data_IF_981129452874
#
_entry.id   IF_981129452874
#
_cell.length_a   1.000
_cell.length_b   1.000
_cell.length_c   1.000
_cell.angle_alpha   90.00
_cell.angle_beta   90.00
_cell.angle_gamma   90.00
#
_symmetry.space_group_name_H-M   'P 1'
#
loop_
_entity.id
_entity.type
_entity.pdbx_description
1 polymer ?
#
# COMPACT_ATOMS: atom_id res chain seq x y z
N UNK A 1 -13.77 -13.70 51.97
CA UNK A 1 -12.84 -14.56 51.73
C UNK A 1 -12.92 -15.13 50.22
N UNK A 2 -12.10 -14.39 49.13
CA UNK A 2 -12.38 -14.93 48.05
C UNK A 2 -11.61 -16.10 47.72
N UNK A 3 -12.31 -17.29 48.27
CA UNK A 3 -11.28 -18.58 47.18
C UNK A 3 -10.62 -18.23 45.91
N UNK A 4 -9.19 -17.99 45.48
CA UNK A 4 -9.10 -18.39 44.28
C UNK A 4 -9.38 -19.82 44.16
N UNK A 5 -9.96 -19.85 42.60
CA UNK A 5 -9.77 -21.86 42.14
C UNK A 5 -8.30 -21.98 41.92
N UNK A 6 -7.07 -21.90 42.45
CA UNK A 6 -6.34 -22.91 41.98
C UNK A 6 -6.47 -24.28 41.69
N UNK A 7 -6.25 -24.17 39.91
CA UNK A 7 -6.10 -24.70 39.47
C UNK A 7 -4.59 -25.89 39.62
N UNK A 8 -4.52 -27.41 40.35
CA UNK A 8 -3.75 -27.81 40.71
C UNK A 8 -2.64 -28.04 39.63
N UNK A 9 -1.19 -27.99 39.98
CA UNK A 9 -0.44 -28.53 39.13
C UNK A 9 -0.46 -29.85 37.94
N UNK A 10 -0.34 -29.65 36.91
CA UNK A 10 -0.73 -30.41 36.28
C UNK A 10 0.55 -31.62 36.08
N UNK A 11 1.67 -31.24 36.85
CA UNK A 11 3.12 -31.96 36.76
C UNK A 11 3.35 -32.17 38.30
N UNK A 12 4.70 -32.74 38.89
CA UNK A 12 5.84 -32.55 40.01
C UNK A 12 6.92 -32.49 39.77
N UNK A 13 7.86 -32.57 40.56
CA UNK A 13 9.16 -31.95 40.76
C UNK A 13 9.72 -33.20 40.34
N UNK A 14 10.57 -33.68 39.41
CA UNK A 14 11.05 -35.28 39.52
C UNK A 14 12.77 -34.92 39.87
N UNK A 15 13.28 -35.46 41.21
CA UNK A 15 14.40 -35.20 41.77
C UNK A 15 15.49 -36.31 41.19
N UNK A 16 15.03 -36.81 40.66
CA UNK A 16 15.59 -37.97 39.94
C UNK A 16 16.13 -37.81 38.39
N UNK A 17 16.15 -36.70 37.96
CA UNK A 17 16.16 -36.41 36.72
C UNK A 17 16.53 -35.15 36.58
N UNK A 18 17.49 -34.85 36.25
CA UNK A 18 17.97 -33.49 35.89
C UNK A 18 18.66 -33.25 34.44
N UNK A 19 18.28 -31.87 33.70
CA UNK A 19 18.10 -31.30 32.41
C UNK A 19 19.77 -31.09 32.09
N UNK A 20 20.05 -31.81 31.19
CA UNK A 20 21.81 -31.41 31.03
C UNK A 20 21.61 -30.38 30.34
N UNK A 21 21.29 -29.26 29.71
CA UNK A 21 21.24 -28.21 29.32
C UNK A 21 21.03 -27.21 30.36
N UNK A 22 20.27 -27.19 31.27
CA UNK A 22 20.11 -25.83 32.85
C UNK A 22 20.22 -26.74 34.09
N UNK A 23 20.90 -27.97 33.88
CA UNK A 23 20.77 -28.14 35.58
C UNK A 23 20.14 -28.29 36.44
N UNK A 24 18.68 -28.49 36.11
CA UNK A 24 17.58 -28.31 37.01
C UNK A 24 16.90 -29.52 36.82
N UNK A 25 15.66 -29.40 37.92
CA UNK A 25 15.07 -30.79 38.05
C UNK A 25 14.31 -30.77 36.72
N UNK A 26 13.88 -31.91 36.30
CA UNK A 26 12.87 -32.52 35.42
C UNK A 26 11.71 -32.45 36.17
N UNK A 27 10.57 -31.99 35.28
CA UNK A 27 9.24 -32.14 35.90
C UNK A 27 8.36 -33.18 35.34
N UNK A 28 7.31 -34.14 35.69
CA UNK A 28 6.88 -35.40 35.42
C UNK A 28 5.75 -35.08 35.55
N UNK A 29 5.03 -35.29 34.62
CA UNK A 29 3.21 -35.37 34.64
C UNK A 29 2.76 -35.93 35.54
N UNK A 30 1.81 -35.52 36.50
CA UNK A 30 0.93 -36.49 37.13
C UNK A 30 0.49 -37.74 36.89
N UNK A 31 -0.42 -37.47 36.11
CA UNK A 31 -1.52 -38.65 35.17
C UNK A 31 0.24 -38.76 33.22
N UNK A 32 -0.30 -40.02 33.89
CA UNK A 32 0.04 -40.91 32.03
C UNK A 32 -1.22 -39.65 31.03
N UNK A 33 -0.12 -39.58 29.43
CA UNK A 33 -0.82 -39.14 28.76
C UNK A 33 -0.36 -40.40 27.11
N UNK A 34 -1.80 -40.31 26.47
CA UNK A 34 -1.04 -41.42 25.25
C UNK A 34 -1.03 -40.05 23.80
N UNK A 35 0.29 -40.51 23.36
CA UNK A 35 0.48 -39.41 22.26
C UNK A 35 -0.17 -40.71 21.04
N UNK A 36 0.04 -39.80 19.88
CA UNK A 36 -0.84 -40.50 18.86
C UNK A 36 0.19 -41.73 18.42
N UNK A 37 1.80 -41.26 18.55
CA UNK A 37 2.30 -42.44 17.99
C UNK A 37 2.91 -43.49 18.57
N UNK A 38 2.01 -43.80 20.66
CA UNK A 38 2.12 -44.89 20.75
C UNK A 38 0.79 -45.77 21.00
N UNK A 39 1.20 -46.64 21.56
CA UNK A 39 0.18 -47.69 22.03
C UNK A 39 -0.19 -47.45 23.35
N UNK A 40 0.65 -47.09 24.06
CA UNK A 40 0.55 -47.69 25.85
C UNK A 40 0.53 -46.17 26.13
N UNK A 41 0.21 -45.76 27.36
CA UNK A 41 0.25 -44.38 28.13
C UNK A 41 1.66 -44.24 28.59
N UNK A 42 2.15 -43.31 28.47
CA UNK A 42 3.32 -42.67 29.82
C UNK A 42 3.38 -41.67 30.21
N UNK A 43 4.24 -41.46 31.11
CA UNK A 43 4.35 -39.57 32.36
C UNK A 43 5.47 -39.30 31.46
N UNK A 44 5.49 -38.10 30.73
CA UNK A 44 6.21 -37.44 30.00
C UNK A 44 7.32 -36.58 31.20
N UNK A 45 8.77 -36.51 30.82
CA UNK A 45 9.16 -36.02 31.79
C UNK A 45 10.03 -35.28 30.92
N UNK A 46 9.85 -33.69 31.29
CA UNK A 46 10.20 -32.60 30.69
C UNK A 46 10.97 -31.27 31.18
N UNK A 47 11.80 -30.63 31.06
CA UNK A 47 12.72 -29.45 31.91
C UNK A 47 11.95 -28.47 31.19
N UNK A 48 11.20 -27.27 32.71
CA UNK A 48 10.78 -26.54 32.53
C UNK A 48 11.56 -25.32 31.63
N UNK A 49 12.71 -25.23 32.21
CA UNK A 49 13.30 -24.09 31.24
C UNK A 49 13.55 -24.18 29.78
N UNK A 50 13.86 -25.67 29.26
CA UNK A 50 13.52 -25.83 27.84
C UNK A 50 12.66 -25.44 27.42
N UNK A 51 11.28 -25.93 27.93
CA UNK A 51 9.51 -25.49 27.61
C UNK A 51 9.70 -24.09 27.44
N UNK A 52 10.21 -22.76 28.60
CA UNK A 52 10.36 -21.85 28.09
C UNK A 52 10.51 -21.00 27.52
N UNK A 53 11.74 -21.34 27.01
CA UNK A 53 12.61 -21.54 25.72
C UNK A 53 12.16 -21.70 24.78
N UNK A 54 11.12 -22.61 24.47
CA UNK A 54 10.64 -23.03 23.13
C UNK A 54 9.22 -22.08 23.22
N UNK A 55 8.64 -22.00 24.03
CA UNK A 55 7.81 -20.91 24.52
C UNK A 55 7.86 -19.82 23.91
N UNK A 56 9.02 -18.81 24.18
CA UNK A 56 9.48 -17.89 24.26
C UNK A 56 9.65 -17.49 22.67
N UNK A 57 10.44 -18.79 21.61
CA UNK A 57 11.27 -18.80 20.82
C UNK A 57 10.12 -18.59 19.47
N UNK A 58 9.08 -19.82 19.84
CA UNK A 58 7.47 -19.66 19.25
C UNK A 58 6.91 -17.98 19.13
N UNK A 59 6.77 -17.63 20.39
CA UNK A 59 6.32 -16.13 20.43
C UNK A 59 6.49 -15.10 19.68
N UNK A 60 8.09 -15.00 19.66
CA UNK A 60 8.68 -14.18 18.96
C UNK A 60 8.81 -14.15 17.82
N UNK A 61 8.67 -15.79 17.14
CA UNK A 61 8.24 -16.09 15.62
C UNK A 61 6.65 -15.76 15.04
N UNK A 62 6.10 -15.84 16.01
CA UNK A 62 4.51 -15.58 15.80
C UNK A 62 4.44 -14.28 15.36
N UNK A 63 5.04 -13.34 16.43
CA UNK A 63 5.07 -11.85 16.72
C UNK A 63 5.93 -11.46 15.60
N UNK A 64 7.19 -12.29 15.20
CA UNK A 64 7.70 -11.87 13.89
C UNK A 64 6.74 -11.53 12.31
N UNK A 65 6.19 -13.04 12.17
CA UNK A 65 5.59 -13.30 11.61
C UNK A 65 4.16 -11.71 11.50
N UNK A 66 3.05 -11.41 12.48
CA UNK A 66 2.16 -10.84 12.36
C UNK A 66 3.02 -9.50 12.40
N UNK A 67 4.08 -8.99 12.58
CA UNK A 67 4.31 -7.32 12.41
C UNK A 67 4.99 -7.45 10.82
N UNK A 68 5.61 -8.49 10.17
CA UNK A 68 5.73 -8.25 9.15
C UNK A 68 4.23 -8.26 8.05
N UNK A 69 3.62 -9.22 8.41
CA UNK A 69 2.29 -9.49 7.28
C UNK A 69 1.71 -7.86 7.80
N UNK A 70 1.29 -7.36 8.95
CA UNK A 70 0.69 -6.02 8.93
C UNK A 70 1.64 -4.47 8.06
N UNK A 71 2.93 -5.23 8.04
CA UNK A 71 3.61 -4.32 7.12
C UNK A 71 3.04 -4.21 5.73
N UNK A 72 3.55 -5.51 5.43
CA UNK A 72 3.04 -5.85 3.76
C UNK A 72 1.89 -5.63 3.54
N UNK A 73 0.59 -5.89 4.02
CA UNK A 73 -0.46 -4.92 4.20
C UNK A 73 -0.86 -3.45 4.07
N UNK A 74 0.17 -2.73 5.10
CA UNK A 74 -0.28 -2.11 4.78
C UNK A 74 0.98 -0.81 4.13
N UNK A 75 1.42 -1.43 3.31
CA UNK A 75 2.60 -1.14 2.05
C UNK A 75 2.60 -1.98 0.88
N UNK A 76 2.77 -2.89 0.19
CA UNK A 76 2.39 -3.74 -0.53
C UNK A 76 1.41 -3.93 -1.07
N UNK A 77 0.33 -4.19 -0.26
CA UNK A 77 -1.35 -4.61 -0.60
C UNK A 77 -1.77 -3.20 -0.83
N UNK A 78 -1.40 -1.89 -0.21
CA UNK A 78 -2.41 -0.80 -0.46
C UNK A 78 -2.74 -0.72 -1.45
N UNK A 79 -2.20 -1.20 -2.50
CA UNK A 79 -1.78 -0.59 -4.28
C UNK A 79 -3.36 -1.39 -4.55
N UNK A 80 -3.47 -2.92 -4.55
CA UNK A 80 -4.66 -3.35 -4.54
C UNK A 80 -5.79 -3.39 -3.93
N UNK A 81 -5.51 -3.31 -2.52
CA UNK A 81 -6.78 -3.21 -1.57
C UNK A 81 -7.69 -1.91 -1.13
N UNK A 82 -6.92 -0.72 -1.42
CA UNK A 82 -7.26 0.48 -0.84
C UNK A 82 -7.47 1.41 -2.23
N UNK A 83 -6.85 1.65 -3.33
CA UNK A 83 -7.10 1.83 -4.67
C UNK A 83 -8.27 1.72 -5.45
N UNK A 84 -8.77 3.33 -6.00
CA UNK A 84 -10.14 3.54 -6.90
C UNK A 84 -9.34 3.07 -8.43
N UNK A 85 -8.83 2.01 -8.56
CA UNK A 85 -8.96 2.02 -10.15
C UNK A 85 -9.81 1.18 -10.90
N UNK A 86 -10.24 2.07 -11.97
CA UNK A 86 -11.12 1.39 -12.88
C UNK A 86 -11.12 0.31 -12.91
N UNK A 87 -12.64 -0.33 -13.26
CA UNK A 87 -12.58 -2.24 -13.35
C UNK A 87 -11.91 -2.60 -14.84
N UNK A 88 -12.21 -1.79 -15.74
CA UNK A 88 -11.89 -2.41 -17.33
C UNK A 88 -10.29 -1.96 -16.92
N UNK A 89 -9.76 -0.90 -16.58
CA UNK A 89 -8.16 -1.02 -16.46
C UNK A 89 -7.38 -2.04 -14.91
N UNK A 90 -8.43 -2.85 -14.39
CA UNK A 90 -7.54 -3.79 -13.34
C UNK A 90 -5.98 -4.67 -13.80
N UNK A 91 -6.09 -4.89 -15.13
CA UNK A 91 -4.95 -5.78 -15.92
C UNK A 91 -3.87 -4.55 -16.07
N UNK A 92 -4.03 -3.18 -16.06
CA UNK A 92 -3.20 -1.93 -16.94
C UNK A 92 -1.75 -2.55 -16.24
N UNK A 93 -0.85 -2.69 -17.51
CA UNK A 93 0.19 -2.33 -16.82
C UNK A 93 1.29 -1.92 -17.94
N UNK A 94 2.84 -1.99 -18.03
CA UNK A 94 3.64 -2.18 -19.08
C UNK A 94 3.49 -2.67 -19.78
N UNK A 95 3.07 -3.71 -19.79
CA UNK A 95 2.65 -5.04 -20.83
C UNK A 95 1.94 -4.97 -21.15
N UNK A 96 0.70 -4.35 -21.16
CA UNK A 96 -0.73 -4.62 -21.84
C UNK A 96 -0.87 -3.38 -22.25
N UNK A 97 0.01 -1.88 -21.97
CA UNK A 97 0.08 -0.72 -23.08
C UNK A 97 0.61 -1.19 -23.91
N UNK A 98 -0.31 -1.64 -25.09
CA UNK A 98 -0.08 -1.16 -26.43
C UNK A 98 0.63 -0.01 -26.95
N UNK A 99 1.75 -0.20 -28.02
CA UNK A 99 2.13 1.02 -28.59
C UNK A 99 2.23 1.25 -30.03
N UNK A 100 1.30 2.09 -30.62
CA UNK A 100 0.82 2.16 -32.05
C UNK A 100 0.95 3.39 -32.32
N UNK A 101 1.60 3.97 -32.24
CA UNK A 101 2.16 5.23 -32.75
C UNK A 101 3.23 5.87 -31.61
N UNK A 102 4.23 6.94 -32.15
CA UNK A 102 5.06 8.05 -31.66
C UNK A 102 4.66 8.13 -30.64
N UNK A 103 3.71 8.76 -30.73
CA UNK A 103 3.29 9.31 -29.33
C UNK A 103 3.50 8.37 -27.60
N UNK A 104 2.17 7.40 -27.96
CA UNK A 104 2.65 6.10 -27.15
C UNK A 104 3.98 5.55 -26.84
N UNK A 105 4.79 5.31 -28.16
CA UNK A 105 6.25 4.86 -27.71
C UNK A 105 6.73 5.96 -26.45
N UNK A 106 7.00 7.42 -27.45
CA UNK A 106 7.18 8.54 -26.23
C UNK A 106 6.63 8.59 -24.36
N UNK A 107 5.48 8.35 -24.85
CA UNK A 107 4.70 8.14 -23.49
C UNK A 107 4.95 7.50 -22.47
N UNK A 108 4.80 6.08 -22.76
CA UNK A 108 5.66 4.60 -22.78
C UNK A 108 6.96 5.01 -21.86
N UNK A 109 8.14 5.60 -22.90
CA UNK A 109 9.55 5.73 -22.37
C UNK A 109 9.36 6.57 -21.51
N UNK A 110 8.62 7.88 -21.17
CA UNK A 110 8.30 8.30 -20.49
C UNK A 110 8.31 7.73 -18.65
N UNK A 111 7.18 7.44 -18.81
CA UNK A 111 6.38 6.58 -17.82
C UNK A 111 7.79 5.31 -17.41
N UNK A 112 8.36 4.87 -17.70
CA UNK A 112 9.66 3.70 -17.62
C UNK A 112 10.42 4.61 -16.73
N UNK A 113 10.92 5.65 -17.51
CA UNK A 113 12.06 6.38 -16.76
C UNK A 113 11.33 7.04 -15.40
N UNK A 114 10.36 7.33 -15.08
CA UNK A 114 9.47 8.14 -14.37
C UNK A 114 9.71 6.96 -13.07
N UNK A 115 8.96 5.26 -13.33
CA UNK A 115 9.00 4.41 -12.13
C UNK A 115 10.50 4.06 -11.77
N UNK A 116 12.13 4.37 -13.17
CA UNK A 116 13.02 4.55 -12.38
C UNK A 116 13.12 5.97 -11.47
N UNK A 117 12.70 6.64 -11.75
CA UNK A 117 13.35 7.94 -10.83
C UNK A 117 12.92 7.77 -9.67
N UNK A 118 11.23 7.12 -9.30
CA UNK A 118 11.26 6.93 -8.16
C UNK A 118 11.40 5.46 -7.46
N UNK A 119 12.06 4.38 -8.20
CA UNK A 119 12.41 3.22 -7.39
C UNK A 119 13.75 3.92 -6.57
N UNK A 120 14.83 4.87 -7.74
CA UNK A 120 15.78 5.61 -6.62
C UNK A 120 15.42 6.71 -5.70
N UNK A 121 14.14 6.54 -5.69
CA UNK A 121 14.16 7.58 -4.10
C UNK A 121 13.74 9.05 -4.54
N UNK A 122 13.72 9.53 -5.71
CA UNK A 122 13.86 10.60 -6.76
C UNK A 122 12.65 11.50 -6.19
N UNK A 123 12.65 12.91 -5.97
CA UNK A 123 11.40 13.73 -5.55
C UNK A 123 10.99 14.16 -7.10
N UNK A 124 9.22 14.81 -6.89
CA UNK A 124 9.05 15.83 -7.54
C UNK A 124 7.99 14.93 -8.21
N UNK A 125 6.79 15.88 -8.42
CA UNK A 125 5.78 15.23 -8.32
C UNK A 125 5.93 14.78 -10.35
N UNK A 126 5.10 14.11 -10.76
CA UNK A 126 4.86 13.46 -12.02
C UNK A 126 3.58 14.07 -12.95
N UNK A 127 3.55 14.41 -13.86
CA UNK A 127 2.41 15.45 -14.35
C UNK A 127 2.14 14.96 -16.23
N UNK A 128 1.05 14.27 -16.17
CA UNK A 128 0.75 13.82 -17.35
C UNK A 128 -0.45 14.49 -17.75
N UNK A 129 -0.36 15.27 -18.79
CA UNK A 129 -1.68 15.85 -19.59
C UNK A 129 -1.59 15.18 -21.07
N UNK A 130 -3.11 15.43 -21.25
CA UNK A 130 -3.19 15.17 -22.81
C UNK A 130 -5.22 15.00 -22.55
N UNK A 131 -5.28 15.10 -23.96
CA UNK A 131 -7.09 14.60 -24.06
C UNK A 131 -7.14 13.51 -23.82
N UNK A 132 -8.74 12.95 -23.21
CA UNK A 132 -9.35 11.59 -23.20
C UNK A 132 -8.95 11.11 -24.15
N UNK A 133 -8.63 9.84 -24.04
CA UNK A 133 -8.70 8.78 -24.59
C UNK A 133 -7.31 8.09 -24.98
N UNK A 134 -6.06 8.95 -24.83
CA UNK A 134 -4.57 8.71 -24.80
C UNK A 134 -3.74 7.80 -24.12
N UNK A 135 -4.45 7.07 -23.00
CA UNK A 135 -3.85 6.33 -22.42
C UNK A 135 -3.28 6.62 -20.99
N UNK A 136 -3.38 7.61 -20.29
CA UNK A 136 -2.77 8.41 -19.45
C UNK A 136 -2.84 7.80 -18.12
N UNK A 137 -4.38 7.49 -17.83
CA UNK A 137 -4.92 6.53 -16.56
C UNK A 137 -4.08 5.35 -16.72
N UNK A 138 -3.76 4.52 -18.02
CA UNK A 138 -3.03 3.22 -17.90
C UNK A 138 -1.22 3.46 -17.51
N UNK A 139 -0.75 4.34 -18.13
CA UNK A 139 0.24 4.43 -18.02
C UNK A 139 0.72 4.76 -16.03
N UNK A 140 -0.16 5.86 -15.44
CA UNK A 140 -0.10 6.10 -14.29
C UNK A 140 -0.75 4.85 -13.16
N UNK A 141 -1.41 3.77 -13.67
CA UNK A 141 -1.72 2.90 -13.27
C UNK A 141 -0.42 1.67 -13.34
N UNK A 142 0.34 1.79 -14.62
CA UNK A 142 1.50 1.22 -15.35
C UNK A 142 2.68 0.91 -14.07
N UNK A 143 3.13 2.69 -14.00
CA UNK A 143 3.83 3.63 -13.03
C UNK A 143 3.85 2.65 -12.04
N UNK A 144 2.66 2.83 -11.05
CA UNK A 144 2.40 3.04 -9.85
C UNK A 144 2.17 0.99 -9.50
N UNK A 145 2.42 0.42 -10.21
CA UNK A 145 2.60 -1.34 -10.37
C UNK A 145 4.16 -1.22 -10.27
N UNK A 146 4.70 -1.23 -11.52
CA UNK A 146 6.14 -1.14 -11.39
C UNK A 146 7.05 -0.81 -9.64
N UNK A 147 6.38 0.70 -9.68
CA UNK A 147 7.13 1.41 -8.14
C UNK A 147 6.81 -0.12 -6.91
N UNK A 148 5.82 -0.53 -6.95
CA UNK A 148 5.09 -1.42 -5.72
C UNK A 148 5.82 -2.88 -6.03
N UNK A 149 6.16 -3.46 -7.37
CA UNK A 149 7.05 -4.60 -7.50
C UNK A 149 8.40 -4.68 -7.56
N UNK A 150 8.76 -3.14 -7.89
CA UNK A 150 10.20 -3.40 -7.97
C UNK A 150 10.57 -2.62 -6.50
N UNK A 151 9.82 -1.83 -5.02
CA UNK A 151 10.56 -2.27 -4.01
C UNK A 151 9.96 -3.57 -3.27
N UNK A 152 8.82 -4.03 -3.63
CA UNK A 152 8.78 -5.49 -3.70
C UNK A 152 9.42 -6.89 -3.64
N UNK A 153 10.29 -6.68 -4.59
CA UNK A 153 11.59 -7.06 -5.36
C UNK A 153 12.69 -7.32 -4.36
N UNK A 154 13.15 -6.24 -3.51
CA UNK A 154 14.18 -6.23 -2.96
C UNK A 154 13.58 -6.01 -1.38
N UNK A 155 12.32 -6.19 -1.09
CA UNK A 155 12.05 -5.92 -0.38
C UNK A 155 11.88 -4.78 0.82
N UNK A 156 11.99 -3.98 0.42
CA UNK A 156 11.72 -2.66 1.02
C UNK A 156 10.02 -2.12 1.05
N UNK A 157 9.77 -2.03 2.10
CA UNK A 157 8.27 -2.08 2.26
C UNK A 157 8.28 -0.31 1.68
N UNK A 158 6.96 0.10 0.55
CA UNK A 158 6.63 0.98 0.07
C UNK A 158 4.87 0.90 -0.27
N UNK A 159 4.24 2.03 -0.02
CA UNK A 159 3.07 2.12 -0.12
C UNK A 159 2.93 2.91 -1.31
N UNK A 160 1.84 2.06 -2.21
CA UNK A 160 1.72 2.84 -3.62
C UNK A 160 0.14 2.82 -3.40
N UNK A 161 -0.60 4.04 -3.48
CA UNK A 161 -2.09 4.45 -3.66
C UNK A 161 -2.56 5.10 -4.68
N UNK A 162 -3.68 4.44 -5.83
CA UNK A 162 -4.13 5.29 -6.99
C UNK A 162 -5.34 5.60 -6.82
N UNK A 163 -5.47 6.78 -7.04
CA UNK A 163 -7.24 7.39 -6.18
C UNK A 163 -7.60 8.29 -7.93
N UNK A 164 -8.44 7.71 -8.17
CA UNK A 164 -9.41 8.64 -9.45
C UNK A 164 -10.25 9.83 -8.40
N UNK A 165 -9.76 11.15 -9.16
CA UNK A 165 -9.86 12.45 -8.55
C UNK A 165 -11.70 12.27 -8.00
N UNK A 166 -12.51 12.24 -8.82
CA UNK A 166 -13.88 12.25 -9.22
C UNK A 166 -14.57 11.20 -7.89
N UNK A 167 -13.79 9.83 -8.21
CA UNK A 167 -14.42 8.87 -7.44
C UNK A 167 -14.13 8.93 -6.13
N UNK A 168 -13.15 9.18 -5.72
CA UNK A 168 -12.19 9.47 -4.38
C UNK A 168 -13.63 10.90 -3.69
N UNK A 169 -13.69 11.91 -4.38
CA UNK A 169 -14.46 13.00 -3.44
C UNK A 169 -16.08 12.28 -3.45
N UNK A 170 -16.50 11.91 -4.35
CA UNK A 170 -17.92 11.43 -4.44
C UNK A 170 -17.80 10.12 -3.01
N UNK A 171 -16.76 8.95 -2.95
CA UNK A 171 -16.96 8.50 -1.50
C UNK A 171 -16.44 9.43 -0.38
N UNK A 172 -15.74 10.43 -0.08
CA UNK A 172 -16.09 11.34 0.94
C UNK A 172 -17.02 11.86 1.68
N UNK A 173 -17.52 12.68 -0.25
CA UNK A 173 -19.04 13.15 0.47
C UNK A 173 -19.86 12.23 1.24
N UNK A 174 -19.66 10.64 0.33
CA UNK A 174 -20.73 9.46 0.80
C UNK A 174 -20.50 9.36 1.82
N UNK A 175 -19.46 9.81 2.55
CA UNK A 175 -19.62 9.13 4.19
C UNK A 175 -19.41 10.59 5.37
N UNK A 176 -19.99 11.69 4.32
CA UNK A 176 -20.38 12.93 5.32
C UNK A 176 -21.31 12.52 6.22
N UNK A 177 -21.30 12.54 8.19
CA UNK A 177 -22.20 13.03 8.70
C UNK A 177 -22.34 11.29 9.37
N UNK A 178 -21.74 10.28 8.91
CA UNK A 178 -21.61 8.97 9.15
C UNK A 178 -20.50 8.20 10.39
N UNK A 179 -21.06 8.07 10.87
CA UNK A 179 -19.81 7.72 12.61
C UNK A 179 -18.83 6.92 12.10
N UNK A 180 -19.15 6.04 11.45
CA UNK A 180 -18.49 4.90 11.07
C UNK A 180 -17.49 5.05 10.01
N UNK A 181 -17.50 5.92 9.15
CA UNK A 181 -17.60 6.32 7.91
C UNK A 181 -15.79 7.15 7.69
N UNK A 182 -14.75 7.04 7.34
CA UNK A 182 -13.62 7.92 7.54
C UNK A 182 -14.57 9.64 7.23
N UNK A 183 -14.08 10.34 8.25
CA UNK A 183 -14.25 11.61 8.08
C UNK A 183 -12.99 12.65 6.34
N UNK A 184 -13.74 13.81 6.24
CA UNK A 184 -12.59 14.50 4.95
C UNK A 184 -10.74 14.53 5.64
N UNK A 185 -10.83 14.78 6.46
CA UNK A 185 -9.66 14.80 7.59
C UNK A 185 -9.09 12.85 7.77
N UNK A 186 -9.51 12.09 8.08
CA UNK A 186 -9.14 10.85 7.67
C UNK A 186 -8.43 10.27 6.66
N UNK A 187 -9.22 10.71 5.18
CA UNK A 187 -8.56 10.96 4.20
C UNK A 187 -7.97 11.70 3.64
N UNK A 188 -7.81 13.10 4.08
CA UNK A 188 -6.13 13.57 3.68
C UNK A 188 -5.07 12.91 4.31
N UNK A 189 -5.24 13.07 6.04
CA UNK A 189 -4.03 11.75 6.47
C UNK A 189 -3.91 10.83 6.05
N UNK A 190 -4.54 9.58 5.46
CA UNK A 190 -4.10 8.64 4.89
C UNK A 190 -3.61 8.99 3.54
N UNK A 191 -3.77 9.85 2.72
CA UNK A 191 -3.60 10.30 1.27
C UNK A 191 -1.70 10.73 1.72
N UNK A 192 -1.93 11.51 2.46
CA UNK A 192 -0.18 12.24 2.78
C UNK A 192 0.87 11.46 3.58
N UNK A 193 0.26 10.34 3.83
CA UNK A 193 1.17 9.40 4.52
C UNK A 193 1.76 7.88 3.66
N UNK A 194 1.13 7.84 2.80
CA UNK A 194 1.50 6.86 1.41
C UNK A 194 2.57 7.37 0.74
N UNK A 195 3.65 6.40 0.33
CA UNK A 195 4.92 6.59 -0.24
C UNK A 195 5.22 7.52 -1.62
N UNK A 196 4.13 7.05 -2.27
CA UNK A 196 3.69 7.06 -3.32
C UNK A 196 2.01 7.28 -3.74
N UNK A 197 1.83 8.45 -4.27
CA UNK A 197 0.03 8.58 -4.43
C UNK A 197 0.03 9.12 -5.86
N UNK A 198 -0.99 8.46 -6.33
CA UNK A 198 -1.64 8.21 -8.03
C UNK A 198 -2.94 9.39 -7.96
N UNK A 199 -2.76 10.69 -8.07
CA UNK A 199 -4.19 11.30 -8.61
C UNK A 199 -4.55 11.49 -10.10
N UNK A 200 -5.28 10.64 -10.30
CA UNK A 200 -6.02 10.23 -12.12
C UNK A 200 -6.84 11.19 -12.24
N UNK A 201 -7.16 11.74 -13.09
CA UNK A 201 -8.38 12.71 -13.78
C UNK A 201 -8.44 14.23 -12.57
N UNK A 202 -7.14 14.85 -12.19
CA UNK A 202 -7.22 15.85 -11.47
C UNK A 202 -7.70 16.94 -12.67
N UNK A 203 -8.42 17.79 -11.66
CA UNK A 203 -9.54 18.72 -12.80
C UNK A 203 -11.05 18.66 -13.24
N UNK A 204 -11.13 17.14 -13.54
CA UNK A 204 -12.04 16.91 -13.81
C UNK A 204 -13.49 17.07 -13.04
N UNK A 205 -14.45 17.07 -13.03
CA UNK A 205 -15.53 17.25 -12.13
C UNK A 205 -15.92 18.88 -11.57
N UNK A 206 -16.78 19.11 -10.48
CA UNK A 206 -17.01 20.59 -9.68
C UNK A 206 -15.99 20.97 -9.17
N UNK A 207 -15.50 22.44 -9.26
CA UNK A 207 -14.18 22.94 -8.64
C UNK A 207 -14.85 23.70 -7.21
N UNK A 208 -15.89 22.89 -6.74
CA UNK A 208 -16.02 23.32 -5.20
C UNK A 208 -15.03 24.12 -4.71
N UNK A 209 -15.10 25.16 -3.47
CA UNK A 209 -13.73 25.19 -2.57
C UNK A 209 -12.94 24.55 -1.74
N UNK A 210 -13.96 23.54 -1.29
CA UNK A 210 -13.59 22.81 -0.44
C UNK A 210 -12.75 21.64 -0.94
N UNK A 211 -12.84 21.36 -1.98
CA UNK A 211 -12.09 20.41 -2.75
C UNK A 211 -10.53 20.98 -3.54
N UNK A 212 -11.23 22.05 -3.64
CA UNK A 212 -9.73 22.74 -3.78
C UNK A 212 -8.66 23.21 -2.65
N UNK A 213 -9.08 23.24 -1.40
CA UNK A 213 -8.56 23.24 -0.27
C UNK A 213 -7.91 22.37 0.13
N UNK A 214 -8.67 20.79 -0.09
CA UNK A 214 -8.17 19.49 0.34
C UNK A 214 -6.82 19.14 -0.64
N UNK A 215 -7.24 19.43 -2.41
CA UNK A 215 -6.14 19.64 -2.99
C UNK A 215 -4.52 20.40 -2.67
N UNK A 216 -5.22 21.53 -2.16
CA UNK A 216 -3.88 22.40 -1.74
C UNK A 216 -3.07 21.87 -0.61
N UNK A 217 -3.87 21.59 0.64
CA UNK A 217 -2.91 21.09 1.59
C UNK A 217 -2.45 19.37 1.03
N UNK A 218 -3.22 18.79 0.50
CA UNK A 218 -2.64 17.27 0.12
C UNK A 218 -1.27 17.26 -0.62
N UNK A 219 -1.68 18.59 -1.33
CA UNK A 219 -0.08 18.92 -2.50
C UNK A 219 0.68 19.33 -1.57
N UNK A 220 0.66 20.24 -1.11
CA UNK A 220 1.86 20.63 -0.42
C UNK A 220 2.76 20.09 0.23
N UNK A 221 1.82 19.33 1.27
CA UNK A 221 2.47 18.41 2.33
C UNK A 221 3.37 17.21 1.37
N UNK A 222 3.08 16.67 -0.17
CA UNK A 222 3.99 15.82 -0.34
C UNK A 222 5.05 16.51 -1.48
N UNK A 223 5.59 15.48 -2.02
CA UNK A 223 6.90 15.41 -3.18
C UNK A 223 6.91 14.64 -4.17
N UNK A 224 6.07 13.53 -3.49
CA UNK A 224 6.02 12.29 -4.35
C UNK A 224 4.61 11.85 -5.13
N UNK A 225 3.89 12.64 -6.24
CA UNK A 225 3.19 12.47 -6.54
C UNK A 225 2.51 12.05 -8.11
N UNK A 226 2.18 11.53 -8.75
CA UNK A 226 1.66 10.88 -9.93
C UNK A 226 0.07 11.25 -10.20
N UNK A 227 0.17 12.83 -11.35
CA UNK A 227 -1.20 13.50 -11.76
C UNK A 227 -1.57 13.20 -13.14
N UNK A 228 -2.55 12.87 -13.26
CA UNK A 228 -3.14 12.61 -14.69
C UNK A 228 -3.72 13.87 -14.90
N UNK A 229 -4.42 14.36 -16.10
CA UNK A 229 -5.06 16.02 -16.21
C UNK A 229 -5.45 15.35 -17.71
N UNK A 230 -6.55 16.26 -18.19
CA UNK A 230 -7.26 16.39 -19.16
C UNK A 230 -6.64 18.01 -19.51
N UNK A 231 -6.64 19.08 -18.61
CA UNK A 231 -6.49 19.97 -18.65
C UNK A 231 -5.08 20.59 -18.92
N UNK A 232 -5.21 21.74 -19.97
CA UNK A 232 -3.78 22.30 -20.81
C UNK A 232 -3.61 23.01 -19.17
N UNK A 233 -1.67 23.40 -19.43
CA UNK A 233 -1.41 24.13 -18.15
C UNK A 233 -2.09 25.83 -18.38
N UNK A 234 -2.74 26.08 -19.63
CA UNK A 234 -3.41 27.38 -19.70
C UNK A 234 -4.90 26.91 -19.03
N UNK A 235 -5.74 25.97 -18.83
CA UNK A 235 -6.90 26.08 -18.33
C UNK A 235 -6.53 25.81 -17.14
N UNK A 236 -5.81 24.85 -16.67
CA UNK A 236 -5.40 24.83 -15.02
C UNK A 236 -5.25 26.29 -14.39
N UNK A 237 -5.07 27.03 -14.79
CA UNK A 237 -4.52 28.66 -14.78
C UNK A 237 -5.83 29.26 -14.48
N UNK A 238 -6.22 28.83 -15.18
CA UNK A 238 -8.14 29.45 -15.12
C UNK A 238 -8.80 28.98 -14.25
N UNK A 239 -8.74 27.69 -13.68
CA UNK A 239 -9.94 26.83 -13.01
C UNK A 239 -9.07 27.14 -11.46
N UNK A 240 -7.74 26.51 -11.34
CA UNK A 240 -6.99 26.89 -9.92
C UNK A 240 -6.27 28.31 -10.21
N UNK A 241 -6.13 28.73 -8.49
CA UNK A 241 -5.07 29.41 -8.82
C UNK A 241 -3.84 29.34 -9.09
N UNK A 242 -2.63 30.12 -8.83
CA UNK A 242 -1.19 29.97 -8.84
C UNK A 242 -0.72 29.36 -7.97
N UNK A 243 -1.37 29.22 -7.01
CA UNK A 243 -0.56 28.32 -5.69
C UNK A 243 -1.11 27.11 -6.17
N UNK A 244 -1.72 26.53 -6.09
CA UNK A 244 -2.37 25.04 -6.34
C UNK A 244 -1.94 24.46 -7.53
N UNK A 245 -1.96 25.03 -8.40
CA UNK A 245 -1.52 25.09 -9.78
C UNK A 245 0.33 24.90 -9.50
N UNK A 246 1.06 25.54 -9.04
CA UNK A 246 2.74 25.37 -8.41
C UNK A 246 2.81 24.15 -7.84
N UNK A 247 1.87 24.06 -7.03
CA UNK A 247 2.13 22.63 -5.83
C UNK A 247 1.88 21.44 -7.11
N UNK A 248 1.46 21.30 -7.63
CA UNK A 248 0.85 20.02 -8.71
C UNK A 248 2.49 20.28 -9.53
N UNK A 249 2.68 21.40 -10.07
CA UNK A 249 4.03 21.00 -10.76
C UNK A 249 5.45 20.99 -9.95
N UNK A 250 5.37 21.08 -8.34
CA UNK A 250 6.19 20.94 -7.42
C UNK A 250 7.34 19.94 -8.11
N UNK A 251 8.76 20.41 -8.41
CA UNK A 251 9.65 19.36 -8.85
C UNK A 251 9.12 18.87 -10.23
N UNK A 252 8.47 19.21 -10.81
CA UNK A 252 8.05 18.38 -12.17
C UNK A 252 8.65 18.86 -13.54
N UNK A 253 9.67 19.84 -13.88
CA UNK A 253 10.58 19.91 -14.59
C UNK A 253 10.69 18.90 -15.56
N UNK A 254 11.46 17.83 -15.21
CA UNK A 254 12.06 16.66 -16.04
C UNK A 254 10.93 15.46 -15.86
N UNK A 255 9.59 15.48 -14.98
CA UNK A 255 8.92 14.40 -15.09
C UNK A 255 7.16 15.51 -15.59
N UNK A 256 7.44 15.96 -16.62
CA UNK A 256 6.07 15.92 -17.39
C UNK A 256 5.84 15.30 -18.40
N UNK A 257 5.11 15.27 -18.67
CA UNK A 257 4.55 14.51 -20.55
C UNK A 257 3.22 15.16 -20.99
N UNK A 258 3.22 15.82 -21.82
CA UNK A 258 2.55 15.97 -22.50
C UNK A 258 2.32 15.50 -24.13
N UNK A 259 0.80 14.75 -24.11
CA UNK A 259 0.23 14.16 -25.68
C UNK A 259 0.00 15.28 -26.76
N UNK A 260 0.67 15.09 -27.68
CA UNK A 260 0.24 15.66 -28.63
C UNK A 260 -1.11 15.91 -29.06
N UNK A 261 -1.82 16.97 -29.65
CA UNK A 261 -2.86 17.49 -29.85
C UNK A 261 -3.55 16.43 -30.57
N UNK A 262 -2.81 16.28 -31.70
CA UNK A 262 -3.40 15.11 -32.65
C UNK A 262 -2.60 13.82 -32.51
N UNK A 263 -2.59 13.23 -31.33
CA UNK A 263 -2.60 12.19 -30.93
C UNK A 263 -4.18 11.75 -30.84
N UNK A 264 -4.13 10.53 -31.62
CA UNK A 264 -5.51 9.25 -31.94
C UNK A 264 -6.18 9.17 -30.65
N UNK A 265 -7.01 8.82 -30.52
CA UNK A 265 -7.97 8.13 -29.14
C UNK A 265 -7.65 6.48 -29.39
N UNK A 266 -7.12 6.01 -28.91
CA UNK A 266 -7.04 4.98 -28.30
C UNK A 266 -7.84 3.59 -28.01
N UNK A 267 -8.81 4.43 -27.79
CA UNK A 267 -10.29 3.80 -27.91
C UNK A 267 -11.13 3.38 -29.43
N UNK A 268 -10.66 3.93 -29.63
CA UNK A 268 -10.72 3.92 -31.51
C UNK A 268 -9.89 3.18 -32.42
N UNK A 269 -8.42 2.53 -31.93
CA UNK A 269 -7.67 2.15 -33.08
C UNK A 269 -8.37 0.73 -33.21
N UNK A 270 -8.48 0.13 -34.41
CA UNK A 270 -9.12 -0.79 -34.78
C UNK A 270 -8.25 -2.09 -34.01
N UNK A 271 -8.89 -2.66 -33.04
CA UNK A 271 -8.31 -4.20 -32.33
C UNK A 271 -8.06 -5.08 -33.69
#
# INVERSE_FOLDING_TARGET
MIEKIGFEPLHYVNEDEICPKHSCYMWTFKKPVRAINRTEPYQPTFCPQCVRERVERKLEAEIGEAYTSSILRNTFDVLDKNSLIPNDLKDASFKTFTVSNEADNLARNFALRVAKHYFKDGKGNTVIVGEAGRGKTHLAIAIARKINADFKAINTPKSVLFMNVPAMFQKIQSGFGRRDVRSADDWLELLKRVDYLVLDDFGKGDQAQWKKDFMYTLLDARDKTIITSNLSGAEMKKIFDASLVSRVAKGSKDLSFKYPQDSEDRRTLPF
#
